data_IF_229936644744
#
_entry.id   IF_229936644744
#
_cell.length_a   1.000
_cell.length_b   1.000
_cell.length_c   1.000
_cell.angle_alpha   90.00
_cell.angle_beta   90.00
_cell.angle_gamma   90.00
#
_symmetry.space_group_name_H-M   'P 1'
#
loop_
_entity.id
_entity.type
_entity.pdbx_description
1 polymer ?
#
# COMPACT_ATOMS: atom_id res chain seq x y z
N UNK A 1 2.45 -7.55 12.25
CA UNK A 1 2.34 -6.24 10.91
C UNK A 1 2.21 -6.49 9.48
N UNK A 2 1.99 -5.50 8.64
CA UNK A 2 0.99 -5.82 7.54
C UNK A 2 1.45 -4.60 6.78
N UNK A 3 1.45 -5.05 5.49
CA UNK A 3 1.60 -3.99 4.52
C UNK A 3 0.80 -3.68 4.02
N UNK A 4 0.11 -2.25 3.09
CA UNK A 4 -0.74 -1.66 2.70
C UNK A 4 -0.29 -1.58 1.21
N UNK A 5 -1.79 -1.56 0.68
CA UNK A 5 -1.85 -1.15 -0.83
C UNK A 5 -2.03 0.55 -1.10
N UNK A 6 -1.81 0.76 -1.96
CA UNK A 6 -2.22 2.21 -2.32
C UNK A 6 -3.58 2.37 -1.83
N UNK A 7 -5.08 1.64 -2.33
CA UNK A 7 -6.11 2.27 -1.73
C UNK A 7 -6.22 2.28 -0.18
N UNK A 8 -5.72 1.26 0.31
CA UNK A 8 -5.87 0.90 1.98
C UNK A 8 -5.28 2.00 2.79
N UNK A 9 -3.86 2.21 1.87
CA UNK A 9 -3.14 3.52 2.80
C UNK A 9 -3.82 4.82 2.26
N UNK A 10 -4.51 5.16 1.50
CA UNK A 10 -5.63 6.33 1.07
C UNK A 10 -6.64 6.48 2.27
N UNK A 11 -7.37 5.32 2.07
CA UNK A 11 -8.25 4.88 3.10
C UNK A 11 -8.19 4.84 4.16
N UNK A 12 -6.91 4.63 5.15
CA UNK A 12 -6.67 4.43 6.57
C UNK A 12 -6.70 5.95 6.60
N UNK A 13 -5.72 6.74 5.70
CA UNK A 13 -4.99 7.78 6.13
C UNK A 13 -6.55 8.80 5.86
N UNK A 14 -7.43 8.41 5.02
CA UNK A 14 -8.11 10.10 4.66
C UNK A 14 -9.75 9.49 4.88
N UNK A 15 -10.04 8.22 4.10
CA UNK A 15 -11.64 7.84 4.17
C UNK A 15 -11.77 6.49 4.83
N UNK A 16 -11.65 6.48 6.58
CA UNK A 16 -11.54 4.95 6.89
C UNK A 16 -13.44 4.34 6.53
N UNK A 17 -14.22 5.48 5.93
CA UNK A 17 -15.42 4.17 5.99
C UNK A 17 -15.32 3.52 4.56
N UNK A 18 -14.25 3.76 3.73
CA UNK A 18 -14.32 2.91 3.20
C UNK A 18 -13.62 0.98 3.19
N UNK A 19 -13.37 1.26 4.64
CA UNK A 19 -12.63 -0.11 4.76
C UNK A 19 -13.46 -1.24 5.87
N UNK A 20 -13.61 -2.36 4.64
CA UNK A 20 -14.45 -3.44 5.85
C UNK A 20 -13.88 -3.51 7.24
N UNK A 21 -15.31 -4.53 7.86
CA UNK A 21 -14.94 -4.71 9.10
C UNK A 21 -13.19 -4.97 9.43
N UNK A 22 -12.59 -6.30 8.94
CA UNK A 22 -11.84 -6.85 9.10
C UNK A 22 -10.90 -5.86 8.69
N UNK A 23 -10.65 -5.39 7.79
CA UNK A 23 -9.63 -4.05 7.28
C UNK A 23 -9.57 -3.39 8.58
N UNK A 24 -10.34 -2.87 9.53
CA UNK A 24 -10.47 -1.81 9.69
C UNK A 24 -9.52 -2.06 11.52
N UNK A 25 -9.90 -3.57 11.49
CA UNK A 25 -9.35 -4.11 12.65
C UNK A 25 -8.16 -4.68 12.61
N UNK A 26 -7.90 -4.42 11.08
CA UNK A 26 -6.52 -4.82 11.38
C UNK A 26 -5.67 -3.51 10.95
N UNK A 27 -6.62 -2.60 10.52
CA UNK A 27 -5.44 -1.35 10.97
C UNK A 27 -5.51 -0.74 11.95
N UNK A 28 -6.18 -0.92 12.80
CA UNK A 28 -6.24 -0.39 14.52
C UNK A 28 -4.98 -1.34 15.36
N UNK A 29 -5.24 -2.76 14.91
CA UNK A 29 -3.81 -3.14 15.28
C UNK A 29 -2.72 -2.68 15.27
N UNK A 30 -2.56 -2.60 13.14
CA UNK A 30 -1.29 -1.91 13.03
C UNK A 30 -0.42 -0.44 13.40
N UNK A 31 -1.40 0.58 14.66
CA UNK A 31 -1.63 1.24 14.80
C UNK A 31 -0.50 1.02 16.10
N UNK A 32 -0.91 0.08 16.62
CA UNK A 32 0.34 -0.50 17.97
C UNK A 32 1.48 -1.00 17.44
N UNK A 33 1.58 -2.01 16.17
CA UNK A 33 1.92 -3.13 15.92
C UNK A 33 2.92 -2.63 14.63
N UNK A 34 3.09 -1.75 14.13
CA UNK A 34 3.47 -1.12 13.05
C UNK A 34 3.15 -1.46 11.56
N UNK A 35 3.39 -0.86 10.31
CA UNK A 35 2.84 -1.92 9.12
C UNK A 35 3.75 -0.75 8.08
N UNK A 36 3.57 -1.36 7.28
CA UNK A 36 4.71 -1.04 5.89
C UNK A 36 3.78 -0.31 4.44
N UNK A 37 4.28 0.79 3.56
CA UNK A 37 3.93 1.05 2.82
C UNK A 37 4.47 0.86 1.50
N UNK A 38 5.03 1.11 0.32
CA UNK A 38 5.47 1.00 -0.38
C UNK A 38 5.44 2.53 -1.13
N UNK A 39 6.34 3.01 -1.33
CA UNK A 39 6.76 4.63 -1.40
C UNK A 39 6.02 5.03 -3.33
N UNK A 40 6.16 3.65 -3.85
CA UNK A 40 5.51 3.89 -5.10
C UNK A 40 3.86 4.20 -5.03
N UNK A 41 3.14 4.04 -3.49
CA UNK A 41 2.01 4.47 -3.53
C UNK A 41 2.06 6.08 -3.32
N UNK A 42 3.10 6.61 -3.08
CA UNK A 42 2.88 8.05 -3.69
C UNK A 42 3.41 8.32 -4.44
N UNK A 43 3.71 7.92 -5.36
CA UNK A 43 3.71 8.35 -7.11
C UNK A 43 2.25 8.41 -7.41
N UNK A 44 1.97 6.59 -7.78
CA UNK A 44 0.47 6.89 -7.47
C UNK A 44 -0.51 7.72 -7.63
N UNK A 45 -0.69 7.68 -6.27
CA UNK A 45 -1.36 8.91 -5.61
C UNK A 45 -0.93 10.41 -6.21
N UNK A 46 0.00 11.24 -6.33
CA UNK A 46 0.22 12.37 -6.84
C UNK A 46 0.07 12.23 -8.35
N UNK A 47 0.49 11.13 -8.74
CA UNK A 47 -0.20 11.15 -10.67
C UNK A 47 -1.48 11.44 -10.86
N UNK A 48 -2.40 10.41 -9.95
CA UNK A 48 -3.45 10.77 -10.39
C UNK A 48 -4.27 11.98 -9.74
N UNK A 49 -4.21 12.56 -8.92
CA UNK A 49 -4.22 13.82 -8.50
C UNK A 49 -3.84 15.00 -9.71
N UNK A 50 -2.27 14.64 -9.92
CA UNK A 50 -1.97 15.89 -11.09
C UNK A 50 -2.57 15.72 -12.50
N UNK A 51 -3.28 14.42 -12.61
CA UNK A 51 -4.25 14.16 -13.70
C UNK A 51 -5.75 14.02 -13.56
N UNK A 52 -6.38 15.64 -12.60
CA UNK A 52 -7.56 15.46 -12.23
C UNK A 52 -8.61 14.15 -11.39
N UNK A 53 -8.03 12.95 -11.44
CA UNK A 53 -8.51 11.42 -11.63
C UNK A 53 -8.65 10.95 -10.00
N UNK A 54 -7.97 12.43 -9.19
CA UNK A 54 -8.44 11.66 -7.55
C UNK A 54 -8.59 13.07 -6.81
N UNK A 55 -9.36 13.42 -5.76
CA UNK A 55 -9.21 14.52 -5.02
C UNK A 55 -9.10 14.21 -3.79
N UNK A 56 -8.05 14.54 -2.57
CA UNK A 56 -7.61 14.26 -1.45
C UNK A 56 -7.91 15.48 -0.67
N UNK A 57 -8.70 16.95 -0.69
CA UNK A 57 -8.57 17.71 -0.03
C UNK A 57 -7.47 18.21 0.87
N UNK A 58 -6.03 17.92 0.97
CA UNK A 58 -5.37 18.18 1.11
C UNK A 58 -4.17 17.87 -0.03
N UNK A 59 -2.81 18.24 0.12
CA UNK A 59 -1.47 18.24 -0.98
C UNK A 59 -0.80 17.15 -0.83
N UNK A 60 -0.67 16.62 -1.87
CA UNK A 60 0.33 15.43 -1.22
C UNK A 60 1.50 15.11 -0.58
N UNK A 61 2.01 16.13 -0.56
CA UNK A 61 2.73 16.21 0.41
C UNK A 61 2.60 16.35 1.87
N UNK A 62 0.80 17.09 1.98
CA UNK A 62 0.75 16.93 3.35
C UNK A 62 0.26 16.07 3.86
N UNK A 63 -0.46 15.16 2.77
CA UNK A 63 -0.46 13.49 3.00
C UNK A 63 0.64 13.17 3.90
N UNK A 64 2.09 12.97 2.98
CA UNK A 64 2.92 12.35 3.38
C UNK A 64 3.78 12.33 4.73
N UNK A 65 3.21 14.21 5.04
CA UNK A 65 3.66 14.24 6.27
C UNK A 65 2.92 13.80 7.31
N UNK A 66 1.38 13.78 7.32
CA UNK A 66 0.45 12.98 7.89
C UNK A 66 0.56 11.09 8.47
N UNK A 67 1.03 10.49 7.15
CA UNK A 67 2.25 9.48 7.25
C UNK A 67 3.04 9.46 7.73
N UNK A 68 3.74 10.39 8.05
CA UNK A 68 5.01 9.99 8.87
C UNK A 68 5.32 10.52 9.89
N UNK A 69 4.16 11.48 10.08
CA UNK A 69 3.52 11.92 11.58
C UNK A 69 3.04 11.04 12.58
N UNK A 70 2.78 9.56 11.94
CA UNK A 70 1.68 9.28 12.64
C UNK A 70 2.51 7.82 13.27
N UNK A 71 3.67 7.70 12.90
CA UNK A 71 4.99 6.42 13.04
C UNK A 71 4.21 5.32 12.97
N UNK A 72 2.94 5.23 12.36
CA UNK A 72 1.94 3.69 12.37
C UNK A 72 2.67 2.86 11.09
N UNK A 73 2.99 3.42 9.94
CA UNK A 73 3.71 3.11 8.75
C UNK A 73 4.85 3.67 8.25
N UNK A 74 6.07 2.86 8.02
CA UNK A 74 7.25 2.61 7.36
C UNK A 74 6.58 3.08 5.75
N UNK A 75 7.13 4.18 5.42
CA UNK A 75 7.12 4.04 3.52
C UNK A 75 8.64 3.44 3.17
N UNK A 76 8.60 2.33 2.53
CA UNK A 76 9.33 1.55 2.18
C UNK A 76 10.34 2.16 0.83
N UNK A 77 11.20 2.65 1.04
CA UNK A 77 11.98 3.08 -0.48
C UNK A 77 11.82 1.81 -1.34
N UNK A 78 11.73 2.18 -3.14
CA UNK A 78 11.78 1.21 -3.60
C UNK A 78 12.96 1.38 -4.25
N UNK A 79 13.60 0.25 -3.69
CA UNK A 79 15.27 0.01 -4.49
C UNK A 79 16.02 -0.54 -5.56
N UNK A 80 16.76 -0.77 -5.74
CA UNK A 80 17.25 -2.09 -6.72
C UNK A 80 16.54 -3.76 -6.11
N UNK A 81 16.71 -3.98 -5.22
CA UNK A 81 16.60 -5.50 -4.54
C UNK A 81 14.87 -5.30 -5.01
N UNK A 82 14.41 -4.36 -4.43
CA UNK A 82 12.47 -4.62 -4.55
C UNK A 82 11.99 -4.53 -5.97
N UNK A 83 13.08 -3.74 -6.95
CA UNK A 83 12.96 -3.72 -8.35
C UNK A 83 12.98 -5.42 -9.04
N UNK A 84 14.26 -5.82 -8.63
CA UNK A 84 14.84 -7.18 -9.07
C UNK A 84 13.60 -8.15 -8.68
N UNK A 85 13.03 -8.34 -7.55
CA UNK A 85 11.81 -8.67 -6.58
C UNK A 85 10.66 -9.07 -7.90
N UNK A 86 10.49 -7.57 -7.95
CA UNK A 86 9.27 -7.23 -8.77
C UNK A 86 9.13 -7.72 -10.39
N UNK A 87 10.47 -7.87 -10.82
CA UNK A 87 10.77 -8.49 -11.76
C UNK A 87 10.54 -10.17 -12.11
N UNK A 88 10.82 -10.82 -11.05
CA UNK A 88 11.24 -12.22 -10.73
C UNK A 88 9.95 -12.87 -10.38
N UNK A 89 9.08 -11.96 -9.77
CA UNK A 89 7.60 -12.50 -9.51
C UNK A 89 6.91 -13.36 -10.43
N UNK A 90 6.41 -14.74 -9.89
CA UNK A 90 5.75 -15.75 -11.05
C UNK A 90 4.73 -15.16 -11.06
N UNK A 91 3.83 -14.02 -12.50
CA UNK A 91 3.09 -13.34 -11.85
C UNK A 91 2.68 -12.71 -13.04
N UNK A 92 1.76 -12.74 -14.19
CA UNK A 92 1.82 -11.98 -15.71
C UNK A 92 0.93 -10.73 -15.31
N UNK A 93 0.79 -10.53 -14.33
CA UNK A 93 0.43 -9.14 -13.92
C UNK A 93 1.26 -8.28 -14.24
N UNK A 94 0.85 -6.94 -15.48
CA UNK A 94 1.77 -5.99 -16.11
C UNK A 94 2.02 -4.81 -15.21
N UNK A 95 1.28 -4.26 -14.28
CA UNK A 95 0.74 -2.99 -13.28
C UNK A 95 2.46 -2.99 -12.68
N UNK A 96 3.56 -1.96 -13.16
CA UNK A 96 4.78 -1.95 -12.20
C UNK A 96 4.44 -1.82 -10.51
N UNK A 97 3.45 -0.82 -10.23
CA UNK A 97 2.80 -0.48 -9.08
C UNK A 97 2.19 -1.64 -8.32
N UNK A 98 1.77 -2.12 -9.03
CA UNK A 98 1.34 -3.70 -8.33
C UNK A 98 1.66 -4.58 -7.67
N UNK A 99 3.15 -4.77 -8.66
CA UNK A 99 4.05 -5.94 -8.56
C UNK A 99 5.09 -5.27 -7.62
N UNK A 100 5.71 -3.77 -7.50
CA UNK A 100 6.62 -3.38 -6.32
C UNK A 100 5.91 -3.41 -5.06
N UNK A 101 4.32 -2.93 -5.04
CA UNK A 101 3.45 -3.44 -3.57
C UNK A 101 3.55 -4.68 -3.20
N UNK A 102 3.48 -5.83 -4.17
CA UNK A 102 3.30 -7.43 -3.64
C UNK A 102 5.21 -7.95 -3.23
N UNK A 103 6.15 -7.13 -3.91
CA UNK A 103 7.53 -7.64 -3.49
C UNK A 103 7.59 -6.73 -2.07
N UNK A 104 7.56 -5.82 -1.72
CA UNK A 104 7.02 -5.14 -0.80
C UNK A 104 7.00 -5.73 0.52
N UNK A 105 5.69 -6.36 0.16
CA UNK A 105 4.71 -6.96 1.60
C UNK A 105 6.02 -8.50 2.01
N UNK A 106 6.27 -9.33 0.53
CA UNK A 106 6.92 -10.22 0.36
C UNK A 106 8.36 -10.60 1.16
N UNK A 107 9.06 -8.55 0.41
CA UNK A 107 10.77 -8.66 1.23
C UNK A 107 10.27 -8.65 2.78
N UNK A 108 9.30 -7.83 3.24
CA UNK A 108 8.51 -7.70 4.97
C UNK A 108 8.32 -8.65 5.58
N UNK A 109 8.11 -9.88 4.45
CA UNK A 109 7.41 -11.00 5.54
C UNK A 109 5.76 -11.18 5.97
N UNK A 110 5.32 -10.16 5.47
CA UNK A 110 4.07 -9.65 6.06
C UNK A 110 2.97 -9.89 4.98
N UNK A 111 1.70 -9.75 5.27
CA UNK A 111 0.32 -9.86 4.48
C UNK A 111 -0.18 -8.56 4.12
N UNK A 112 -0.27 -8.53 2.84
CA UNK A 112 -1.32 -7.15 2.26
C UNK A 112 -2.36 -6.90 2.12
N UNK A 113 -2.89 -5.70 2.80
CA UNK A 113 -3.91 -5.24 2.82
C UNK A 113 -4.35 -5.38 1.79
N UNK A 114 -5.16 -5.38 1.17
CA UNK A 114 -6.05 -4.81 -0.29
C UNK A 114 -7.16 -5.30 -0.59
N UNK A 115 -8.04 -4.62 -1.72
CA UNK A 115 -9.38 -5.51 -2.16
C UNK A 115 -8.88 -5.37 -3.42
N UNK A 116 -7.77 -5.41 -3.80
CA UNK A 116 -7.55 -5.66 -5.42
C UNK A 116 -7.76 -7.27 -5.75
N UNK A 117 -8.72 -7.37 -6.77
CA UNK A 117 -9.24 -8.78 -7.34
C UNK A 117 -7.81 -9.55 -8.11
N UNK A 118 -7.39 -9.23 -8.87
CA UNK A 118 -6.11 -9.12 -9.40
C UNK A 118 -4.72 -9.80 -8.55
N UNK A 119 -4.72 -9.08 -7.44
CA UNK A 119 -3.84 -9.77 -6.27
C UNK A 119 -4.09 -11.07 -5.74
N UNK A 120 -5.35 -10.15 -5.41
CA UNK A 120 -5.81 -11.62 -4.42
C UNK A 120 -6.13 -12.85 -5.23
N UNK A 121 -6.43 -13.03 -6.50
CA UNK A 121 -7.14 -14.18 -6.83
C UNK A 121 -5.76 -15.16 -7.33
N UNK A 122 -4.42 -13.84 -7.48
CA UNK A 122 -3.43 -14.76 -7.74
C UNK A 122 -2.35 -15.39 -6.98
N UNK A 123 -2.42 -15.37 -5.55
CA UNK A 123 -1.93 -16.49 -4.25
C UNK A 123 -0.51 -15.82 -4.75
N UNK A 124 -0.15 -14.78 -5.24
CA UNK A 124 1.11 -14.67 -5.16
C UNK A 124 1.92 -13.94 -3.76
N UNK A 125 1.21 -13.81 -3.18
CA UNK A 125 0.92 -13.07 -1.81
C UNK A 125 -0.23 -13.72 -0.54
N UNK A 126 0.13 -13.39 0.65
CA UNK A 126 -1.24 -13.74 1.94
C UNK A 126 -1.57 -12.40 1.91
N UNK A 127 -3.03 -12.37 1.46
CA UNK A 127 -3.81 -10.65 1.49
C UNK A 127 -5.21 -11.20 2.48
N UNK A 128 -5.28 -10.00 3.01
CA UNK A 128 -6.38 -9.35 3.75
C UNK A 128 -7.51 -8.57 3.63
N UNK A 129 -8.77 -8.62 3.54
CA UNK A 129 -9.90 -7.57 3.32
C UNK A 129 -10.72 -7.41 3.72
#
# INVERSE_FOLDING_TARGET
>A
MIALDTHALLWWALDPDQLSPRAAETLAAMERDGGYASSISIWELGTKVKRGKLELGLSIEELVRRIERSAAVELVPVDTTIWLRSVALPWDHRDPADRVIVSTALAKGVPLLTTDEAIRSAGVVATIW
#
